data_IF_149733858015
#
_entry.id   IF_149733858015
#
_cell.length_a   1.000
_cell.length_b   1.000
_cell.length_c   1.000
_cell.angle_alpha   90.00
_cell.angle_beta   90.00
_cell.angle_gamma   90.00
#
_symmetry.space_group_name_H-M   'P 1'
#
loop_
_entity.id
_entity.type
_entity.pdbx_description
1 polymer ?
#
# COMPACT_ATOMS: atom_id res chain seq x y z
N UNK A 1 -29.79 3.64 -17.19
CA UNK A 1 -29.63 4.78 -16.12
C UNK A 1 -28.77 4.08 -14.47
N UNK A 2 -27.28 4.28 -14.58
CA UNK A 2 -26.81 3.87 -13.57
C UNK A 2 -26.80 4.68 -12.25
N UNK A 3 -27.50 4.51 -11.29
CA UNK A 3 -27.77 5.31 -10.10
C UNK A 3 -26.12 5.70 -9.76
N UNK A 4 -25.56 7.16 -10.03
CA UNK A 4 -24.63 7.10 -9.48
C UNK A 4 -24.84 7.82 -8.09
N UNK A 5 -24.78 6.38 -7.33
CA UNK A 5 -24.75 6.57 -5.85
C UNK A 5 -23.47 7.65 -5.70
N UNK A 6 -23.91 8.80 -5.01
CA UNK A 6 -22.81 9.65 -4.29
C UNK A 6 -22.05 9.06 -3.38
N UNK A 7 -20.88 9.56 -3.53
CA UNK A 7 -19.49 9.20 -3.21
C UNK A 7 -19.72 9.39 -1.59
N UNK A 8 -20.14 10.22 -1.11
CA UNK A 8 -20.61 10.41 0.15
C UNK A 8 -21.60 9.32 0.52
N UNK A 9 -22.12 8.96 0.20
CA UNK A 9 -23.31 7.58 0.50
C UNK A 9 -22.30 6.47 0.82
N UNK A 10 -21.66 6.06 -0.54
CA UNK A 10 -20.51 4.82 -0.21
C UNK A 10 -19.72 5.15 0.43
N UNK A 11 -19.26 6.23 0.98
CA UNK A 11 -18.01 6.60 1.99
C UNK A 11 -19.08 6.27 3.43
N UNK A 12 -19.92 6.82 3.30
CA UNK A 12 -20.53 6.43 5.08
C UNK A 12 -20.80 5.13 4.99
N UNK A 13 -21.30 3.94 4.48
CA UNK A 13 -21.90 2.84 4.32
C UNK A 13 -20.36 1.78 4.43
N UNK A 14 -19.11 2.73 3.91
CA UNK A 14 -18.09 1.96 3.86
C UNK A 14 -17.17 2.12 5.30
N UNK A 15 -17.36 3.44 5.48
CA UNK A 15 -16.68 3.47 7.35
C UNK A 15 -17.38 2.76 8.42
N UNK A 16 -18.92 2.74 7.83
CA UNK A 16 -19.84 1.97 8.90
C UNK A 16 -19.28 0.26 8.94
N UNK A 17 -19.30 -0.40 7.76
CA UNK A 17 -18.58 -1.83 7.46
C UNK A 17 -17.57 -2.06 7.25
N UNK A 18 -16.38 -0.82 7.44
CA UNK A 18 -14.85 -1.33 7.57
C UNK A 18 -14.38 -0.13 8.42
N UNK A 19 -14.20 -0.18 9.71
CA UNK A 19 -13.52 1.28 10.11
C UNK A 19 -12.58 1.65 10.38
N UNK A 20 -11.66 0.35 10.23
CA UNK A 20 -10.13 0.41 10.42
C UNK A 20 -9.79 0.32 8.96
N UNK A 21 -9.92 0.22 7.84
CA UNK A 21 -9.53 0.32 6.72
C UNK A 21 -10.04 1.85 6.34
N UNK A 22 -10.81 2.44 6.82
CA UNK A 22 -11.53 4.06 6.32
C UNK A 22 -10.56 5.09 6.89
N UNK A 23 -10.29 4.66 8.61
CA UNK A 23 -8.77 5.57 9.04
C UNK A 23 -7.79 4.94 8.33
N UNK A 24 -7.25 4.16 8.12
CA UNK A 24 -6.10 3.77 7.44
C UNK A 24 -6.75 4.35 5.67
N UNK A 25 -6.90 4.60 5.06
CA UNK A 25 -7.23 5.00 3.66
C UNK A 25 -7.15 6.50 4.05
N UNK A 26 -8.13 7.26 4.87
CA UNK A 26 -8.34 8.47 5.32
C UNK A 26 -6.76 9.10 5.65
N UNK A 27 -5.99 8.43 6.82
CA UNK A 27 -4.62 8.57 7.15
C UNK A 27 -3.65 8.65 5.38
N UNK A 28 -3.43 8.04 4.61
CA UNK A 28 -2.75 7.96 4.08
C UNK A 28 -3.19 9.02 2.83
N UNK A 29 -4.24 8.90 2.26
CA UNK A 29 -5.09 10.40 1.75
C UNK A 29 -4.18 11.47 2.28
N UNK A 30 -4.21 12.01 3.60
CA UNK A 30 -3.37 13.14 3.88
C UNK A 30 -1.84 12.95 3.80
N UNK A 31 -1.66 11.73 4.32
CA UNK A 31 -0.21 11.58 3.90
C UNK A 31 -0.07 11.97 2.66
N UNK A 32 -0.01 11.20 1.55
CA UNK A 32 -0.15 11.83 0.45
C UNK A 32 -0.29 13.13 -0.44
N UNK A 33 -1.22 13.97 0.51
CA UNK A 33 -1.89 15.20 -0.16
C UNK A 33 -0.85 16.01 0.67
N UNK A 34 0.15 15.58 1.66
CA UNK A 34 0.50 17.03 2.93
C UNK A 34 1.91 16.58 2.53
N UNK A 35 2.64 14.92 3.06
CA UNK A 35 3.87 14.90 3.20
C UNK A 35 4.69 14.25 1.76
N UNK A 36 3.85 14.07 0.51
CA UNK A 36 4.50 13.61 -0.90
C UNK A 36 4.66 12.70 -0.64
N UNK A 37 4.40 11.65 0.09
CA UNK A 37 4.38 10.21 0.05
C UNK A 37 3.76 9.62 -1.12
N UNK A 38 4.40 8.76 -1.72
CA UNK A 38 4.07 7.96 -2.88
C UNK A 38 2.60 7.31 -2.91
N UNK A 39 2.18 7.53 -4.06
CA UNK A 39 0.78 6.65 -3.88
C UNK A 39 1.10 5.51 -4.36
N UNK A 40 -0.12 4.93 -4.06
CA UNK A 40 -0.17 3.45 -4.66
C UNK A 40 -0.68 3.41 -5.50
N UNK A 41 0.62 2.13 -6.40
CA UNK A 41 0.37 2.27 -7.85
C UNK A 41 -0.81 2.30 -8.33
N UNK A 42 -0.09 3.18 -9.71
CA UNK A 42 -1.12 2.96 -10.83
C UNK A 42 -2.01 3.94 -10.50
N UNK A 43 -2.20 5.44 -9.30
CA UNK A 43 -2.82 6.20 -9.26
C UNK A 43 -2.08 7.88 -8.97
N UNK A 44 -2.01 8.91 -9.13
CA UNK A 44 -1.22 9.92 -9.19
C UNK A 44 -1.52 10.82 -8.53
N UNK A 45 -0.44 11.41 -7.31
CA UNK A 45 -0.41 12.23 -6.37
C UNK A 45 -2.28 13.23 -6.62
N UNK A 46 -2.49 13.81 -7.29
CA UNK A 46 -3.43 14.73 -7.44
C UNK A 46 -4.87 13.71 -7.43
N UNK A 47 -4.48 12.46 -7.93
CA UNK A 47 -5.38 11.79 -8.43
C UNK A 47 -6.26 11.16 -6.58
N UNK A 48 -5.45 10.31 -5.61
CA UNK A 48 -5.33 9.30 -5.22
C UNK A 48 -6.57 10.23 -3.65
N UNK A 49 -5.70 11.63 -3.48
CA UNK A 49 -5.92 12.29 -1.92
C UNK A 49 -7.80 12.56 -2.58
N UNK A 50 -8.78 12.59 -3.81
CA UNK A 50 -9.70 13.01 -4.30
C UNK A 50 -10.66 11.63 -4.44
N UNK A 51 -9.91 10.15 -3.91
CA UNK A 51 -10.91 9.16 -4.13
C UNK A 51 -11.96 8.99 -3.10
N UNK A 52 -12.82 8.47 -3.33
CA UNK A 52 -13.80 7.86 -2.62
C UNK A 52 -12.83 7.05 -1.23
N UNK A 53 -13.11 6.94 -0.32
CA UNK A 53 -12.33 5.98 1.12
C UNK A 53 -12.20 4.45 0.41
N UNK A 54 -13.61 4.53 0.16
CA UNK A 54 -13.66 2.71 -0.62
C UNK A 54 -12.45 2.31 -1.60
N UNK A 55 -12.76 2.95 -2.36
CA UNK A 55 -11.70 3.19 -3.58
C UNK A 55 -9.86 3.27 -3.11
N UNK A 56 -9.82 4.40 -2.19
CA UNK A 56 -8.32 4.52 -1.97
C UNK A 56 -8.11 3.49 -1.24
N UNK A 57 -8.82 2.65 -0.17
CA UNK A 57 -8.60 1.30 0.67
C UNK A 57 -8.26 0.12 -0.52
N UNK A 58 -9.15 0.59 -1.52
CA UNK A 58 -9.10 -0.66 -2.18
C UNK A 58 -7.23 -0.54 -2.82
N UNK A 59 -7.02 0.69 -3.61
CA UNK A 59 -5.69 0.70 -3.74
C UNK A 59 -4.82 0.77 -3.01
N UNK A 60 -4.76 0.78 -1.87
CA UNK A 60 -3.47 0.57 -0.25
C UNK A 60 -3.60 -0.87 -0.56
N UNK A 61 -4.73 -1.96 -0.59
CA UNK A 61 -4.67 -3.23 -0.35
C UNK A 61 -3.91 -3.91 -1.50
N UNK A 62 -4.55 -3.52 -2.73
CA UNK A 62 -3.62 -3.83 -4.06
C UNK A 62 -2.29 -3.46 -4.13
N UNK A 63 -1.98 -2.60 -3.62
CA UNK A 63 -0.39 -2.00 -3.22
C UNK A 63 0.41 -3.05 -2.52
N UNK A 64 -0.39 -3.24 -1.45
CA UNK A 64 -0.06 -4.06 -0.61
C UNK A 64 0.04 -5.18 -0.38
N UNK A 65 -0.86 -5.75 -1.23
CA UNK A 65 -0.60 -7.49 -1.61
C UNK A 65 0.42 -7.61 -3.00
N UNK A 66 0.97 -6.55 -3.56
CA UNK A 66 2.50 -6.96 -4.25
C UNK A 66 3.36 -6.62 -3.29
N UNK A 67 3.47 -5.86 -2.04
CA UNK A 67 4.64 -6.10 -1.31
C UNK A 67 4.79 -7.40 -1.11
N UNK A 68 3.92 -8.34 -1.27
CA UNK A 68 4.56 -9.80 -0.98
C UNK A 68 6.08 -9.98 -2.14
N UNK A 69 6.37 -8.84 -2.97
CA UNK A 69 7.77 -9.33 -3.72
C UNK A 69 8.59 -8.54 -2.54
N UNK A 70 9.00 -9.63 -1.52
CA UNK A 70 9.93 -9.51 -1.08
C UNK A 70 11.19 -10.05 -1.31
N UNK A 71 12.14 -9.69 -1.98
CA UNK A 71 13.53 -10.14 -2.70
C UNK A 71 13.95 -11.34 -1.66
N UNK A 72 13.55 -12.81 -2.75
CA UNK A 72 13.61 -14.04 -2.10
C UNK A 72 14.78 -14.04 -1.22
N UNK A 73 15.22 -14.83 -0.35
CA UNK A 73 16.21 -15.34 0.63
C UNK A 73 17.35 -15.67 -0.26
N UNK A 74 17.03 -16.31 -1.26
CA UNK A 74 18.16 -16.24 -2.30
C UNK A 74 18.81 -15.66 -2.95
N UNK A 75 18.52 -14.52 -2.97
CA UNK A 75 18.34 -13.72 -3.55
C UNK A 75 20.05 -12.75 -2.67
N UNK A 76 19.90 -13.35 -1.39
CA UNK A 76 20.48 -12.64 -0.53
C UNK A 76 21.97 -13.00 0.02
N UNK A 77 23.07 -12.61 0.35
CA UNK A 77 24.24 -13.31 0.54
C UNK A 77 24.03 -14.21 1.58
N UNK A 78 24.86 -15.25 1.57
CA UNK A 78 24.97 -16.10 2.89
C UNK A 78 24.98 -15.12 4.09
N UNK A 79 26.17 -14.47 4.70
CA UNK A 79 26.22 -13.59 5.29
C UNK A 79 24.66 -12.92 5.78
N UNK A 80 24.20 -12.51 4.88
CA UNK A 80 22.80 -11.80 5.23
C UNK A 80 21.40 -12.34 5.39
N UNK A 81 21.19 -13.73 4.89
CA UNK A 81 20.90 -14.98 5.62
C UNK A 81 20.80 -15.08 6.28
N UNK A 82 22.13 -15.40 7.29
CA UNK A 82 21.77 -15.64 8.62
C UNK A 82 21.81 -14.35 9.24
N UNK A 83 22.06 -13.04 8.96
CA UNK A 83 21.54 -11.74 9.72
C UNK A 83 19.82 -12.00 10.19
N UNK A 84 19.22 -12.72 8.52
CA UNK A 84 17.36 -12.20 8.61
C UNK A 84 17.19 -13.23 9.25
N UNK A 85 18.04 -14.61 9.56
CA UNK A 85 17.29 -15.32 10.39
C UNK A 85 17.53 -15.53 11.89
N UNK A 86 18.49 -14.00 12.21
CA UNK A 86 18.82 -13.59 13.63
C UNK A 86 17.39 -12.35 13.88
N UNK A 87 16.48 -12.45 12.70
CA UNK A 87 15.67 -10.79 12.99
C UNK A 87 16.22 -9.84 12.64
N UNK A 88 17.65 -9.97 12.50
CA UNK A 88 18.64 -8.58 11.76
C UNK A 88 18.43 -8.07 10.47
N UNK A 89 18.54 -6.67 9.84
CA UNK A 89 18.27 -6.50 8.68
C UNK A 89 19.28 -6.77 7.76
N UNK A 90 19.16 -7.11 6.97
CA UNK A 90 20.59 -7.46 5.71
C UNK A 90 21.44 -5.85 5.09
N UNK A 91 22.60 -5.89 5.29
CA UNK A 91 23.70 -5.14 5.07
C UNK A 91 23.66 -4.84 3.71
N UNK A 92 24.20 -5.76 3.19
CA UNK A 92 24.07 -6.14 1.40
C UNK A 92 23.31 -5.16 0.56
N UNK A 93 23.61 -5.33 -0.39
CA UNK A 93 22.38 -5.57 -1.58
C UNK A 93 21.83 -6.66 -1.58
N UNK A 94 20.63 -7.45 -2.45
CA UNK A 94 20.51 -8.67 -3.04
C UNK A 94 20.97 -8.74 -4.55
N UNK A 95 21.25 -9.79 -4.47
CA UNK A 95 21.69 -10.04 -5.61
C UNK A 95 20.39 -10.50 -6.51
N UNK A 96 20.52 -10.15 -7.80
CA UNK A 96 19.45 -10.28 -8.38
C UNK A 96 19.30 -11.83 -9.05
N UNK A 97 18.44 -12.37 -8.93
CA UNK A 97 18.78 -13.94 -8.76
C UNK A 97 18.66 -14.61 -10.45
N UNK A 98 18.50 -13.38 -11.55
CA UNK A 98 18.35 -13.20 -13.06
C UNK A 98 19.41 -12.77 -13.62
N UNK A 99 20.29 -12.74 -13.66
CA UNK A 99 21.37 -12.33 -14.73
C UNK A 99 22.81 -13.55 -15.12
#
# INVERSE_FOLDING_TARGET
MSSEISTRVKDAFFIATHPILSIKAKVRQVFVAIEHEAPPQGITFEEFPELSLADAARAIMAAGEKETGGVPKSAWSKADRERMARGERPLGHPEHPNI
#
